data_IF_402458350445
#
_entry.id   IF_402458350445
#
_cell.length_a   1.000
_cell.length_b   1.000
_cell.length_c   1.000
_cell.angle_alpha   90.00
_cell.angle_beta   90.00
_cell.angle_gamma   90.00
#
_symmetry.space_group_name_H-M   'P 1'
#
loop_
_entity.id
_entity.type
_entity.pdbx_description
1 polymer ?
#
# COMPACT_ATOMS: atom_id res chain seq x y z
N UNK A 1 16.85 -10.33 -1.96
CA UNK A 1 16.12 -11.24 -1.28
C UNK A 1 14.97 -11.42 -0.76
N UNK A 2 14.43 -10.71 -1.20
CA UNK A 2 12.72 -10.48 -1.26
C UNK A 2 12.03 -11.97 -1.86
N UNK A 3 10.74 -12.55 -0.72
CA UNK A 3 10.45 -14.08 -1.43
C UNK A 3 9.35 -13.24 -1.72
N UNK A 4 8.58 -11.79 -2.00
CA UNK A 4 7.42 -11.50 -2.30
C UNK A 4 6.15 -11.84 -1.67
N UNK A 5 5.89 -11.61 -0.33
CA UNK A 5 5.10 -12.22 0.81
C UNK A 5 4.26 -11.44 0.83
N UNK A 6 4.60 -9.68 0.73
CA UNK A 6 3.73 -8.77 1.10
C UNK A 6 3.43 -8.16 2.52
N UNK A 7 4.28 -9.17 3.45
CA UNK A 7 3.99 -8.56 4.92
C UNK A 7 4.11 -7.30 5.22
N UNK A 8 5.15 -6.16 5.00
CA UNK A 8 5.70 -5.65 4.75
C UNK A 8 4.87 -4.24 4.23
N UNK A 9 3.62 -4.73 3.40
CA UNK A 9 2.73 -4.33 2.95
C UNK A 9 1.57 -4.44 3.70
N UNK A 10 1.62 -5.17 4.09
CA UNK A 10 0.23 -5.65 5.38
C UNK A 10 0.35 -4.66 6.27
N UNK A 11 1.78 -4.30 7.23
CA UNK A 11 1.88 -4.21 8.61
C UNK A 11 1.93 -2.44 8.26
N UNK A 12 2.22 -2.01 7.02
CA UNK A 12 2.27 -0.24 7.09
C UNK A 12 0.76 0.33 7.28
N UNK A 13 0.96 1.27 8.53
CA UNK A 13 -0.18 1.79 8.85
C UNK A 13 -0.94 2.74 7.81
N UNK A 14 0.34 2.93 6.70
CA UNK A 14 0.11 4.39 6.18
C UNK A 14 0.12 4.11 4.22
N UNK A 15 0.38 3.07 4.43
CA UNK A 15 -0.27 2.27 2.90
C UNK A 15 1.01 2.91 2.27
N UNK A 16 2.10 3.23 2.48
CA UNK A 16 3.52 3.82 2.05
C UNK A 16 4.60 2.91 1.65
N UNK A 17 4.10 1.94 1.86
CA UNK A 17 4.73 0.41 0.97
C UNK A 17 3.63 -0.23 0.27
N UNK A 18 4.09 -0.84 -0.73
CA UNK A 18 2.58 -1.20 -1.77
C UNK A 18 3.33 -2.27 -2.73
N UNK A 19 2.97 -3.70 -2.55
CA UNK A 19 3.40 -4.32 -4.21
C UNK A 19 2.94 -4.07 -5.33
N UNK A 20 3.38 -3.73 -6.64
CA UNK A 20 3.28 -4.18 -7.76
C UNK A 20 3.27 -5.20 -8.57
N UNK A 21 2.01 -5.49 -9.39
CA UNK A 21 2.53 -5.90 -10.83
C UNK A 21 2.44 -5.53 -11.77
N UNK A 22 3.65 -6.45 -12.39
CA UNK A 22 4.06 -5.02 -13.89
C UNK A 22 3.96 -5.75 -14.94
N UNK A 23 3.14 -5.38 -16.30
CA UNK A 23 3.12 -6.22 -17.54
C UNK A 23 4.54 -5.69 -18.62
N UNK A 24 4.89 -6.46 -19.26
CA UNK A 24 5.84 -6.19 -20.27
C UNK A 24 5.57 -4.76 -20.70
N UNK A 25 4.54 -4.66 -21.20
CA UNK A 25 4.38 -2.85 -22.02
C UNK A 25 4.73 -2.31 -20.52
N UNK A 26 3.74 -2.39 -19.50
CA UNK A 26 4.41 -0.81 -18.03
C UNK A 26 5.58 -0.76 -18.13
N UNK A 27 6.55 -1.97 -17.75
CA UNK A 27 8.16 -1.86 -17.92
C UNK A 27 8.64 -0.83 -18.61
N UNK A 28 8.46 -1.09 -20.15
CA UNK A 28 8.57 -0.51 -20.98
C UNK A 28 8.85 0.84 -21.14
N UNK A 29 7.57 1.79 -20.46
CA UNK A 29 7.70 2.55 -20.31
C UNK A 29 7.84 3.18 -18.78
N UNK A 30 8.04 2.31 -18.26
CA UNK A 30 8.89 3.08 -16.93
C UNK A 30 10.33 4.03 -16.53
N UNK A 31 10.11 4.90 -15.21
CA UNK A 31 11.35 5.22 -15.26
C UNK A 31 12.28 4.21 -15.42
N UNK A 32 13.93 4.57 -15.86
CA UNK A 32 14.90 3.26 -15.82
C UNK A 32 15.47 3.11 -14.90
N UNK A 33 15.39 3.66 -13.43
CA UNK A 33 15.52 2.72 -12.17
C UNK A 33 14.37 2.15 -11.96
N UNK A 34 13.87 2.12 -12.26
CA UNK A 34 12.32 0.91 -12.04
C UNK A 34 12.55 -0.43 -11.86
N UNK A 35 13.11 -1.10 -11.16
CA UNK A 35 13.65 -2.06 -11.31
C UNK A 35 12.71 -3.18 -10.70
N UNK A 36 12.19 -4.02 -11.62
CA UNK A 36 11.33 -4.74 -11.19
C UNK A 36 11.99 -6.47 -11.48
N UNK A 37 11.63 -7.54 -10.46
CA UNK A 37 11.70 -9.06 -10.43
C UNK A 37 10.99 -9.48 -10.84
N UNK A 38 10.86 -11.01 -11.53
CA UNK A 38 9.45 -11.87 -11.89
C UNK A 38 9.02 -12.44 -10.65
N UNK A 39 7.79 -11.81 -11.14
CA UNK A 39 6.44 -12.24 -10.40
C UNK A 39 6.57 -13.93 -9.96
N UNK A 40 6.31 -13.87 -8.66
CA UNK A 40 6.29 -15.69 -7.60
C UNK A 40 4.72 -15.56 -7.70
N UNK A 41 3.96 -16.82 -8.43
CA UNK A 41 2.99 -17.35 -7.68
C UNK A 41 2.64 -18.27 -8.92
N UNK A 42 1.20 -18.72 -9.20
CA UNK A 42 0.55 -19.31 -9.38
C UNK A 42 -0.42 -18.57 -10.12
N UNK A 43 -0.29 -17.95 -11.57
CA UNK A 43 -1.02 -16.86 -12.51
C UNK A 43 -0.43 -15.42 -12.39
N UNK A 44 0.41 -15.62 -11.86
CA UNK A 44 1.80 -14.60 -11.78
C UNK A 44 2.79 -14.89 -12.64
N UNK A 45 2.42 -15.45 -14.11
CA UNK A 45 3.77 -15.97 -14.70
C UNK A 45 4.09 -15.07 -15.72
N UNK A 46 3.25 -14.01 -15.99
CA UNK A 46 2.99 -13.13 -16.88
C UNK A 46 3.93 -11.60 -16.80
N UNK A 47 3.68 -11.39 -15.35
CA UNK A 47 4.16 -10.50 -14.68
C UNK A 47 5.54 -10.08 -13.98
N UNK A 48 5.76 -8.95 -13.89
CA UNK A 48 7.23 -8.64 -12.75
C UNK A 48 6.67 -8.09 -11.31
N UNK A 49 7.50 -8.28 -10.68
CA UNK A 49 6.72 -7.28 -8.94
C UNK A 49 7.85 -6.62 -9.01
N UNK A 50 7.34 -5.43 -8.23
CA UNK A 50 8.31 -4.72 -7.40
C UNK A 50 7.50 -4.36 -6.54
N UNK A 51 8.30 -4.26 -5.03
CA UNK A 51 7.59 -2.92 -4.07
C UNK A 51 8.09 -2.08 -3.77
N UNK A 52 7.33 -0.82 -3.60
CA UNK A 52 7.90 0.72 -4.10
C UNK A 52 7.37 1.27 -2.85
N UNK A 53 8.07 2.20 -2.22
CA UNK A 53 7.81 2.69 -1.15
C UNK A 53 7.72 4.07 -1.79
N UNK A 54 6.51 5.41 -1.07
CA UNK A 54 6.55 6.65 -1.01
C UNK A 54 7.65 6.97 0.22
N UNK A 55 8.60 7.62 0.23
CA UNK A 55 9.86 7.74 0.85
C UNK A 55 9.26 9.22 1.31
N UNK A 56 8.54 10.06 0.89
CA UNK A 56 7.70 11.62 1.61
C UNK A 56 6.79 11.04 2.33
N UNK A 57 5.41 9.62 2.34
CA UNK A 57 4.51 9.36 3.16
C UNK A 57 5.00 8.55 4.56
N UNK A 58 6.51 7.81 4.66
CA UNK A 58 6.66 7.21 5.18
C UNK A 58 7.17 7.72 6.55
N UNK A 59 6.43 7.08 7.72
CA UNK A 59 7.04 7.69 9.28
C UNK A 59 7.55 7.08 9.76
N UNK A 60 8.53 6.40 8.96
CA UNK A 60 9.96 5.75 9.83
C UNK A 60 10.00 4.28 11.03
N UNK A 61 8.94 4.18 11.33
CA UNK A 61 8.25 3.21 12.17
C UNK A 61 8.81 2.00 12.45
N UNK A 62 9.31 1.36 11.12
CA UNK A 62 10.03 0.03 11.13
C UNK A 62 9.67 -1.15 11.27
N UNK A 63 8.15 -0.91 10.97
CA UNK A 63 7.07 -2.12 11.09
C UNK A 63 7.23 -2.67 9.83
N UNK A 64 7.17 -2.46 8.59
CA UNK A 64 7.51 -3.17 7.45
C UNK A 64 9.34 -4.55 7.43
N UNK A 65 10.52 -3.26 8.29
CA UNK A 65 11.56 -3.76 8.17
C UNK A 65 11.08 -5.23 9.23
N UNK A 66 10.99 -5.13 10.37
CA UNK A 66 10.60 -6.03 11.71
C UNK A 66 9.73 -7.24 10.95
N UNK A 67 8.65 -6.73 9.86
CA UNK A 67 8.14 -8.00 9.38
C UNK A 67 8.64 -8.56 8.40
N UNK A 68 9.78 -8.57 7.92
CA UNK A 68 10.37 -8.61 6.92
C UNK A 68 10.91 -10.38 7.41
N UNK A 69 10.15 -10.96 6.61
CA UNK A 69 11.51 -12.52 6.98
C UNK A 69 12.71 -12.67 6.59
N UNK A 70 12.53 -11.85 4.63
CA UNK A 70 13.85 -12.49 4.35
C UNK A 70 14.96 -11.58 4.15
N UNK A 71 14.60 -10.55 5.24
CA UNK A 71 15.39 -9.38 5.79
C UNK A 71 15.87 -8.42 4.85
N UNK A 72 15.21 -8.04 3.81
CA UNK A 72 15.31 -7.49 2.39
C UNK A 72 14.64 -6.11 2.16
N UNK A 73 14.41 -5.35 3.65
CA UNK A 73 14.37 -4.12 4.01
C UNK A 73 15.41 -3.33 4.91
N UNK A 74 15.90 -2.18 4.67
CA UNK A 74 16.53 -1.58 5.62
C UNK A 74 16.12 -0.03 5.79
N UNK A 75 16.05 0.23 6.76
CA UNK A 75 15.76 2.15 6.96
C UNK A 75 16.98 2.83 6.43
N UNK A 76 16.64 3.89 5.78
CA UNK A 76 17.38 4.87 5.42
C UNK A 76 17.44 6.11 5.73
N UNK A 77 18.15 7.13 5.73
CA UNK A 77 17.75 8.44 5.70
C UNK A 77 17.18 8.92 4.36
N UNK A 78 15.85 9.94 4.57
CA UNK A 78 15.21 10.44 3.34
C UNK A 78 15.75 10.94 2.55
N UNK A 79 16.91 11.91 2.86
CA UNK A 79 17.38 12.49 1.64
C UNK A 79 17.96 11.73 0.87
N UNK A 80 18.54 10.72 0.99
CA UNK A 80 19.17 9.36 -0.15
C UNK A 80 18.10 8.48 -0.62
N UNK A 81 16.88 8.69 -0.60
CA UNK A 81 15.62 8.28 -0.87
C UNK A 81 14.97 8.93 -1.61
N UNK A 82 14.73 10.22 -1.89
CA UNK A 82 13.85 10.98 -2.46
C UNK A 82 13.76 11.02 -3.97
N UNK A 83 14.70 9.97 -4.94
CA UNK A 83 14.90 9.72 -5.76
C UNK A 83 14.05 9.13 -6.08
N UNK A 84 13.23 7.91 -5.01
CA UNK A 84 12.31 7.07 -5.48
C UNK A 84 10.63 7.23 -5.13
N UNK A 85 10.66 8.78 -5.45
CA UNK A 85 9.59 9.32 -5.77
C UNK A 85 8.83 9.49 -6.68
N UNK A 86 9.55 9.60 -8.26
CA UNK A 86 9.46 9.38 -9.05
C UNK A 86 8.95 7.67 -9.51
N UNK A 87 9.76 6.90 -8.90
CA UNK A 87 9.24 5.78 -9.27
C UNK A 87 7.58 5.14 -8.48
N UNK A 88 7.73 5.61 -7.13
CA UNK A 88 6.07 5.79 -6.60
C UNK A 88 5.08 6.17 -7.04
N UNK A 89 5.64 8.11 -8.07
CA UNK A 89 4.87 8.65 -8.64
C UNK A 89 4.44 7.84 -10.24
N UNK A 90 4.99 6.48 -10.70
CA UNK A 90 4.96 5.90 -12.07
C UNK A 90 4.04 4.99 -11.27
N UNK A 91 4.72 4.15 -10.22
CA UNK A 91 3.96 3.15 -9.58
C UNK A 91 2.27 3.56 -9.34
N UNK A 92 1.91 4.45 -8.95
CA UNK A 92 0.73 5.04 -9.08
C UNK A 92 -0.31 5.48 -10.03
N UNK A 93 0.32 5.09 -10.91
CA UNK A 93 -0.53 4.68 -12.10
C UNK A 93 -0.94 3.78 -13.32
N UNK A 94 -0.06 2.42 -12.62
CA UNK A 94 -0.50 1.10 -12.95
C UNK A 94 -2.01 0.79 -12.20
N UNK A 95 -2.98 0.51 -13.50
CA UNK A 95 -4.09 -0.30 -12.25
C UNK A 95 -3.63 -1.43 -11.82
N UNK A 96 -4.49 -1.78 -11.48
CA UNK A 96 -5.20 -3.00 -10.17
C UNK A 96 -5.19 -4.18 -11.25
N UNK A 97 -4.34 -5.05 -11.25
CA UNK A 97 -4.44 -6.68 -11.65
C UNK A 97 -5.45 -7.35 -10.90
N UNK A 98 -6.08 -8.04 -12.20
CA UNK A 98 -7.33 -9.61 -11.48
C UNK A 98 -6.05 -10.63 -11.36
N UNK A 99 -5.75 -10.93 -10.12
CA UNK A 99 -4.94 -12.17 -10.06
C UNK A 99 -5.70 -13.57 -9.66
N UNK A 100 -5.71 -14.86 -9.87
CA UNK A 100 -6.20 -16.05 -8.97
C UNK A 100 -6.08 -15.72 -7.89
N UNK A 101 -5.09 -14.71 -7.03
CA UNK A 101 -4.64 -15.40 -5.54
C UNK A 101 -5.75 -15.21 -4.82
N UNK A 102 -6.06 -16.03 -3.66
CA UNK A 102 -6.98 -15.54 -3.05
C UNK A 102 -6.98 -13.80 -2.15
N UNK A 103 -7.40 -13.37 -2.42
CA UNK A 103 -8.04 -11.82 -2.03
C UNK A 103 -8.06 -11.47 -0.44
N UNK A 104 -8.14 -12.96 0.36
CA UNK A 104 -8.42 -12.71 2.17
C UNK A 104 -6.85 -13.43 2.15
N UNK A 105 -5.47 -13.95 1.19
CA UNK A 105 -4.47 -14.03 1.93
C UNK A 105 -3.69 -12.86 2.18
N UNK A 106 -2.60 -13.34 3.12
CA UNK A 106 -1.72 -11.70 3.26
C UNK A 106 -0.95 -11.46 1.79
N UNK A 107 -0.84 -12.09 1.17
CA UNK A 107 0.06 -11.90 -0.19
C UNK A 107 -1.35 -11.39 -1.34
N UNK A 108 -2.50 -12.07 -1.41
CA UNK A 108 -3.56 -11.99 -2.56
C UNK A 108 -4.17 -10.37 -2.24
N UNK A 109 -4.38 -10.11 -0.36
CA UNK A 109 -5.09 -9.04 -0.39
C UNK A 109 -4.15 -7.47 -0.57
N UNK A 110 -3.03 -7.92 -0.80
CA UNK A 110 -1.94 -6.77 -0.47
C UNK A 110 -1.93 -6.14 -2.25
N UNK A 111 -1.90 -6.88 -3.02
CA UNK A 111 -2.32 -6.09 -4.59
C UNK A 111 -3.67 -4.77 -4.70
N UNK A 112 -4.77 -5.61 -3.87
CA UNK A 112 -5.94 -4.38 -4.19
C UNK A 112 -5.20 -3.08 -3.64
N UNK A 113 -5.79 -2.07 -4.06
CA UNK A 113 -5.58 -0.45 -3.73
C UNK A 113 -6.10 -0.22 -2.10
N UNK A 114 -5.29 -0.10 -1.45
CA UNK A 114 -5.65 0.80 0.29
C UNK A 114 -6.60 1.97 -0.06
N UNK A 115 -8.22 1.59 0.43
CA UNK A 115 -8.57 2.93 0.22
C UNK A 115 -8.83 3.68 1.76
N UNK A 116 -7.58 3.35 2.43
CA UNK A 116 -7.33 4.27 3.78
C UNK A 116 -5.62 4.19 3.19
N UNK A 117 -5.47 6.00 3.31
CA UNK A 117 -3.94 6.26 2.97
C UNK A 117 -3.60 7.43 3.56
N UNK A 118 -2.24 7.30 3.58
CA UNK A 118 -1.64 8.34 4.43
C UNK A 118 -2.07 9.52 5.68
N UNK A 119 -3.09 8.60 6.27
CA UNK A 119 -3.41 9.19 7.90
C UNK A 119 -2.38 9.76 8.48
N UNK A 120 -3.41 10.43 9.39
CA UNK A 120 -2.65 11.10 10.37
C UNK A 120 -2.01 10.58 11.47
N UNK A 121 -2.52 8.83 11.89
CA UNK A 121 -1.94 8.33 12.92
C UNK A 121 -0.53 8.36 12.97
N UNK A 122 -0.33 7.62 14.23
CA UNK A 122 1.20 7.93 15.03
C UNK A 122 2.01 6.86 14.24
N UNK A 123 2.87 7.00 14.40
CA UNK A 123 4.28 6.02 13.37
C UNK A 123 4.14 4.73 14.24
N UNK A 124 3.44 3.25 13.32
CA UNK A 124 3.37 1.94 13.72
C UNK A 124 2.12 1.84 14.08
N UNK A 125 1.21 2.60 13.98
CA UNK A 125 -0.22 2.00 14.99
C UNK A 125 -0.92 1.43 14.02
N UNK A 126 -0.99 0.28 14.66
CA UNK A 126 -1.68 -1.35 14.89
C UNK A 126 -3.29 -0.52 13.82
N UNK A 127 -4.22 0.00 14.18
CA UNK A 127 -5.39 0.08 14.26
C UNK A 127 -5.90 0.96 12.48
N UNK A 128 -5.28 1.60 12.29
CA UNK A 128 -4.93 1.90 10.95
C UNK A 128 -4.25 0.71 9.58
N UNK A 129 -3.20 0.27 9.99
CA UNK A 129 -2.97 -1.18 9.39
C UNK A 129 -4.31 -2.42 9.26
N UNK A 130 -5.01 -2.19 10.52
CA UNK A 130 -6.58 -3.52 10.18
C UNK A 130 -7.36 -2.44 9.71
N UNK A 131 -7.30 -1.05 9.76
CA UNK A 131 -8.83 -0.23 8.45
C UNK A 131 -8.54 -0.41 7.40
N UNK A 132 -6.70 -0.41 7.14
CA UNK A 132 -6.50 -0.59 5.61
C UNK A 132 -6.49 -2.20 4.95
N UNK A 133 -6.43 -3.06 5.77
CA UNK A 133 -6.91 -4.03 5.08
C UNK A 133 -8.15 -4.24 5.00
N UNK A 134 -9.04 -3.95 6.19
CA UNK A 134 -10.65 -3.94 5.61
C UNK A 134 -10.97 -2.91 4.48
N UNK A 135 -10.53 -1.87 4.00
CA UNK A 135 -10.68 -1.26 3.03
C UNK A 135 -10.29 -1.54 1.87
N UNK A 136 -8.83 -2.43 1.42
CA UNK A 136 -8.71 -3.32 0.64
C UNK A 136 -9.12 -4.41 0.13
N UNK A 137 -9.99 -5.27 1.37
CA UNK A 137 -11.00 -6.59 1.40
C UNK A 137 -12.38 -5.95 0.37
N UNK A 138 -13.25 -4.92 1.57
CA UNK A 138 -14.75 -4.36 1.63
C UNK A 138 -14.91 -2.64 1.03
N UNK A 139 -13.87 -1.64 1.03
CA UNK A 139 -14.07 -0.65 0.92
C UNK A 139 -14.87 0.20 0.03
N UNK A 140 -15.01 -0.63 -1.31
CA UNK A 140 -16.04 -0.16 -2.39
C UNK A 140 -17.57 0.12 -1.50
N UNK A 141 -17.74 -1.09 -0.23
CA UNK A 141 -19.46 -1.07 0.36
C UNK A 141 -19.06 -0.84 1.54
N UNK A 142 -18.13 -0.10 1.58
CA UNK A 142 -18.04 -0.15 3.03
C UNK A 142 -18.65 1.62 3.85
N UNK A 143 -19.46 1.25 5.22
CA UNK A 143 -19.97 2.62 5.71
C UNK A 143 -19.24 2.50 7.20
N UNK A 144 -18.19 3.41 7.05
CA UNK A 144 -18.12 3.54 8.44
C UNK A 144 -18.34 4.69 9.27
N UNK A 145 -18.92 4.11 10.73
CA UNK A 145 -19.43 5.45 11.84
C UNK A 145 -18.50 5.30 12.98
N UNK A 146 -17.78 6.47 13.20
CA UNK A 146 -17.30 6.53 14.17
C UNK A 146 -17.66 7.34 15.13
N UNK A 147 -16.95 7.44 16.13
CA UNK A 147 -17.25 8.11 17.51
C UNK A 147 -15.98 8.99 17.77
N UNK A 148 -15.63 10.29 19.09
CA UNK A 148 -14.68 10.91 19.55
C UNK A 148 -13.54 9.71 20.24
N UNK A 149 -11.92 10.16 19.27
CA UNK A 149 -11.33 8.79 19.74
C UNK A 149 -10.23 8.82 18.52
N UNK A 150 -9.12 8.17 18.55
CA UNK A 150 -8.79 8.24 17.67
C UNK A 150 -8.89 7.72 16.20
N UNK A 151 -9.50 6.97 15.54
CA UNK A 151 -10.75 6.93 14.47
C UNK A 151 -11.24 8.05 13.69
N UNK A 152 -11.55 9.31 14.77
CA UNK A 152 -12.20 10.18 14.29
C UNK A 152 -10.09 11.59 14.65
N UNK A 153 -9.25 11.47 14.87
CA UNK A 153 -8.64 12.05 14.82
C UNK A 153 -7.76 11.84 13.81
N UNK A 154 -7.50 10.69 13.29
CA UNK A 154 -6.81 10.47 12.21
C UNK A 154 -7.69 10.26 10.87
N UNK A 155 -9.40 10.19 11.18
CA UNK A 155 -10.08 10.10 10.14
C UNK A 155 -11.16 11.23 9.76
N UNK A 156 -10.59 12.13 10.30
CA UNK A 156 -11.54 13.39 10.00
C UNK A 156 -10.88 14.24 10.22
N UNK A 157 -9.71 14.40 9.92
CA UNK A 157 -8.77 15.80 9.63
C UNK A 157 -8.84 16.55 8.65
N UNK A 158 -9.44 17.01 8.47
CA UNK A 158 -9.92 18.17 7.24
C UNK A 158 -8.54 19.12 7.02
N UNK A 159 -8.04 19.14 5.42
CA UNK A 159 -8.48 19.07 4.27
C UNK A 159 -8.08 17.19 4.13
N UNK A 160 -7.41 16.60 5.01
CA UNK A 160 -6.39 15.49 4.56
C UNK A 160 -7.13 14.21 5.22
N UNK A 161 -8.43 14.35 4.85
CA UNK A 161 -9.08 13.05 5.23
C UNK A 161 -8.38 11.58 4.28
N UNK A 162 -8.29 10.40 5.13
CA UNK A 162 -7.40 9.25 4.36
C UNK A 162 -8.10 8.38 3.97
N UNK A 163 -9.50 8.57 3.95
CA UNK A 163 -10.01 7.77 2.94
C UNK A 163 -10.41 8.13 1.26
N UNK A 164 -10.16 7.24 0.47
CA UNK A 164 -10.28 7.18 -1.15
C UNK A 164 -11.20 6.48 -1.57
N UNK A 165 -11.12 6.71 -3.09
CA UNK A 165 -12.12 5.76 -4.18
C UNK A 165 -10.87 4.89 -4.87
N UNK A 166 -11.30 4.06 -5.37
CA UNK A 166 -11.20 3.51 -6.14
C UNK A 166 -11.27 3.72 -7.93
N UNK A 167 -10.83 3.56 -9.12
CA UNK A 167 -10.43 3.83 -10.37
C UNK A 167 -12.49 4.14 -10.96
N UNK A 168 -13.12 3.60 -10.03
CA UNK A 168 -14.75 3.38 -10.21
C UNK A 168 -15.57 4.58 -9.64
N UNK A 169 -14.15 4.73 -8.90
CA UNK A 169 -15.33 5.87 -7.65
C UNK A 169 -15.60 5.74 -6.94
N UNK A 170 -15.90 4.53 -5.75
CA UNK A 170 -16.46 3.67 -5.04
C UNK A 170 -14.94 3.93 -4.22
N UNK A 171 -15.61 3.94 -2.68
CA UNK A 171 -14.85 4.00 -1.49
C UNK A 171 -15.38 3.85 -0.02
N UNK A 172 -14.89 3.98 0.95
CA UNK A 172 -15.92 3.70 2.38
C UNK A 172 -16.58 5.11 2.53
N UNK A 173 -17.57 5.20 2.84
CA UNK A 173 -18.67 6.15 2.99
C UNK A 173 -18.03 6.41 4.54
N UNK A 174 -17.76 7.64 4.89
CA UNK A 174 -17.76 7.50 6.25
C UNK A 174 -18.51 9.25 7.01
N UNK A 175 -18.50 8.89 8.14
CA UNK A 175 -19.41 9.92 9.16
C UNK A 175 -18.97 9.81 10.25
N UNK A 176 -18.65 10.96 11.41
CA UNK A 176 -18.43 10.95 12.58
C UNK A 176 -19.94 11.45 13.61
N UNK A 177 -20.11 10.89 14.64
CA UNK A 177 -20.85 11.86 15.23
C UNK A 177 -20.54 13.35 15.48
#
# INVERSE_FOLDING_TARGET
KCVQCNRCSLVCPHAAIRPYLVTADEKAKAPADFKTKKAIGKGLEDYEFRIQVSPLDCYSCSACVNACPAQALTMKPLETQRHESVDWDYAQTLPEKHTTLDKFSVKGSQFHQPLLEFNGACAGCTETAYMKILTQLFGPRMIVANATGCTQAWGSAMPSIPYTTNCEGFGPAWSNS
#
